data_IF_157984111318
#
_entry.id   IF_157984111318
#
_cell.length_a   1.000
_cell.length_b   1.000
_cell.length_c   1.000
_cell.angle_alpha   90.00
_cell.angle_beta   90.00
_cell.angle_gamma   90.00
#
_symmetry.space_group_name_H-M   'P 1'
#
loop_
_entity.id
_entity.type
_entity.pdbx_description
1 polymer ?
#
# COMPACT_ATOMS: atom_id res chain seq x y z
N UNK A 1 2.12 -29.61 16.83
CA UNK A 1 2.89 -28.96 17.36
C UNK A 1 3.80 -28.48 16.46
N UNK A 2 3.93 -27.04 16.47
CA UNK A 2 5.07 -26.13 15.80
C UNK A 2 5.74 -25.50 17.32
N UNK A 3 6.90 -25.98 16.67
CA UNK A 3 8.48 -25.54 17.89
C UNK A 3 8.67 -23.91 17.56
N UNK A 4 8.27 -23.20 18.47
CA UNK A 4 8.13 -21.69 18.40
C UNK A 4 9.04 -21.27 18.72
N UNK A 5 9.94 -21.46 17.84
CA UNK A 5 11.14 -20.34 17.75
C UNK A 5 10.91 -18.95 17.56
N UNK A 6 11.40 -18.36 18.06
CA UNK A 6 11.05 -16.64 18.43
C UNK A 6 11.78 -15.94 17.11
N UNK A 7 11.90 -16.17 16.35
CA UNK A 7 12.32 -15.78 14.83
C UNK A 7 11.32 -14.84 14.72
N UNK A 8 11.87 -13.47 13.82
CA UNK A 8 11.74 -12.16 13.48
C UNK A 8 11.34 -12.75 12.14
N UNK A 9 9.73 -12.08 11.93
CA UNK A 9 9.16 -12.53 10.62
C UNK A 9 10.09 -11.89 9.35
N UNK A 10 10.93 -10.78 9.49
CA UNK A 10 12.20 -9.91 8.27
C UNK A 10 12.89 -11.35 7.97
N UNK A 11 13.34 -11.59 9.23
CA UNK A 11 14.21 -13.06 8.47
C UNK A 11 13.71 -14.25 8.17
N UNK A 12 12.58 -14.69 8.40
CA UNK A 12 11.41 -15.67 7.60
C UNK A 12 11.86 -15.18 6.03
N UNK A 13 11.54 -13.89 6.07
CA UNK A 13 11.07 -13.71 4.50
C UNK A 13 12.23 -13.45 3.51
N UNK A 14 13.54 -13.10 4.15
CA UNK A 14 14.83 -13.18 3.87
C UNK A 14 15.28 -14.50 3.19
N UNK A 15 15.02 -15.78 4.27
CA UNK A 15 15.63 -17.10 4.13
C UNK A 15 14.67 -17.84 3.08
N UNK A 16 12.96 -17.12 2.83
CA UNK A 16 12.41 -17.70 2.11
C UNK A 16 12.69 -16.93 0.65
N UNK A 17 13.20 -16.11 0.22
CA UNK A 17 13.76 -15.52 -1.11
C UNK A 17 15.16 -15.60 -1.35
N UNK A 18 15.84 -15.99 -0.63
CA UNK A 18 17.01 -16.56 -0.86
C UNK A 18 16.73 -18.32 -1.40
N UNK A 19 15.88 -18.93 -1.31
CA UNK A 19 15.01 -20.28 -1.34
C UNK A 19 14.59 -20.67 -2.53
N UNK A 20 14.35 -18.93 -3.22
CA UNK A 20 13.31 -19.13 -4.27
C UNK A 20 12.29 -19.17 -3.68
N UNK A 21 11.77 -19.75 -2.88
CA UNK A 21 10.10 -19.56 -2.00
C UNK A 21 9.20 -18.29 -2.05
N UNK A 22 8.62 -17.92 -3.25
CA UNK A 22 7.95 -16.94 -3.48
C UNK A 22 6.34 -17.65 -3.59
N UNK A 23 5.81 -16.57 -2.13
CA UNK A 23 4.40 -16.49 -2.14
C UNK A 23 3.68 -16.39 -3.63
N UNK A 24 3.11 -16.69 -4.15
CA UNK A 24 2.10 -16.25 -5.03
C UNK A 24 0.89 -16.06 -4.65
N UNK A 25 0.68 -14.41 -3.87
CA UNK A 25 -0.54 -13.67 -3.72
C UNK A 25 -0.79 -12.66 -4.73
N UNK A 26 -2.22 -12.16 -4.26
CA UNK A 26 -3.04 -11.02 -5.11
C UNK A 26 -2.23 -9.42 -4.40
N UNK A 27 -1.13 -8.91 -5.08
CA UNK A 27 -0.98 -7.75 -5.20
C UNK A 27 -2.30 -7.23 -4.69
N UNK A 28 -1.89 -6.02 -3.34
CA UNK A 28 -3.05 -5.12 -2.73
C UNK A 28 -3.34 -4.45 -3.94
N UNK A 29 -4.62 -4.27 -4.32
CA UNK A 29 -5.22 -3.25 -4.80
C UNK A 29 -5.26 -2.36 -4.39
N UNK A 30 -4.22 -1.42 -4.63
CA UNK A 30 -4.26 -0.19 -4.07
C UNK A 30 -4.87 1.27 -4.58
N UNK A 31 -5.29 0.44 -5.78
CA UNK A 31 -6.41 1.70 -6.77
C UNK A 31 -7.84 1.71 -6.10
N UNK A 32 -7.94 0.70 -5.53
CA UNK A 32 -9.54 0.43 -4.89
C UNK A 32 -9.26 0.66 -3.44
N UNK A 33 -10.11 1.97 -3.01
CA UNK A 33 -10.25 2.33 -1.67
C UNK A 33 -10.77 1.67 -1.05
N UNK A 34 -10.15 1.18 0.14
CA UNK A 34 -11.00 0.58 1.51
C UNK A 34 -12.49 1.48 1.82
N UNK A 35 -13.61 -0.17 2.30
CA UNK A 35 -14.83 0.23 2.45
C UNK A 35 -14.57 1.06 3.52
N UNK A 36 -15.37 2.79 3.13
CA UNK A 36 -15.54 3.08 4.06
C UNK A 36 -14.40 4.84 3.89
N UNK A 37 -13.58 4.91 3.10
CA UNK A 37 -12.90 6.02 3.13
C UNK A 37 -13.67 7.14 2.07
N UNK A 38 -13.27 8.22 2.94
CA UNK A 38 -13.83 9.44 2.78
C UNK A 38 -13.14 9.84 1.08
N UNK A 39 -14.18 10.20 0.48
CA UNK A 39 -13.89 10.92 -0.86
C UNK A 39 -13.54 12.34 -0.28
N UNK A 40 -12.35 12.74 -0.87
CA UNK A 40 -12.15 14.16 -0.42
C UNK A 40 -12.12 14.73 -1.79
N UNK A 41 -13.39 15.75 -2.27
CA UNK A 41 -13.35 16.26 -3.55
C UNK A 41 -12.20 17.51 -3.68
N UNK A 42 -11.08 17.48 -4.63
CA UNK A 42 -10.23 18.26 -4.75
C UNK A 42 -10.94 19.72 -4.96
N UNK A 43 -10.80 20.85 -4.25
CA UNK A 43 -11.58 21.74 -4.37
C UNK A 43 -11.40 22.87 -5.53
N UNK A 44 -10.19 22.31 -5.97
CA UNK A 44 -9.37 23.31 -7.49
C UNK A 44 -10.03 22.66 -8.56
N UNK A 45 -10.67 21.58 -8.31
CA UNK A 45 -11.56 21.00 -9.54
C UNK A 45 -12.25 21.99 -10.64
N UNK A 46 -11.80 22.30 -11.37
CA UNK A 46 -12.37 23.18 -12.69
C UNK A 46 -12.63 24.93 -11.65
N UNK A 47 -11.83 25.11 -11.14
CA UNK A 47 -10.90 26.48 -11.01
C UNK A 47 -10.22 27.41 -11.89
N UNK A 48 -10.53 28.20 -12.51
CA UNK A 48 -10.00 29.04 -13.68
C UNK A 48 -8.84 29.74 -12.90
N UNK A 49 -7.97 29.64 -13.09
CA UNK A 49 -6.74 30.58 -12.49
C UNK A 49 -6.67 32.02 -13.36
N UNK A 50 -7.16 32.84 -13.68
CA UNK A 50 -6.89 34.02 -14.47
C UNK A 50 -5.88 35.30 -13.60
N UNK A 51 -5.49 35.07 -12.68
CA UNK A 51 -4.15 35.96 -12.27
C UNK A 51 -2.86 35.57 -11.44
N UNK A 52 -1.58 36.04 -11.43
CA UNK A 52 -0.86 35.38 -10.71
C UNK A 52 -0.92 35.86 -9.24
N UNK A 53 -0.41 34.59 -8.81
CA UNK A 53 -1.00 34.08 -7.20
C UNK A 53 -2.42 33.88 -6.79
N UNK A 54 -2.96 32.93 -7.89
CA UNK A 54 -4.50 32.60 -7.39
C UNK A 54 -4.19 31.04 -7.21
N UNK A 55 -4.60 30.43 -6.34
CA UNK A 55 -4.13 29.39 -5.39
C UNK A 55 -2.51 29.70 -4.84
#
# INVERSE_FOLDING_TARGET
MGEGHAVNEKRIRRLMRLMGLMPIYQKPNTSRPVKGHKTYPYLLRGLRVDRPNQV
#
